data_IF_669702584759
#
_entry.id   IF_669702584759
#
_cell.length_a   1.000
_cell.length_b   1.000
_cell.length_c   1.000
_cell.angle_alpha   90.00
_cell.angle_beta   90.00
_cell.angle_gamma   90.00
#
_symmetry.space_group_name_H-M   'P 1'
#
loop_
_entity.id
_entity.type
_entity.pdbx_description
1 polymer ?
#
# COMPACT_ATOMS: atom_id res chain seq x y z
N UNK A 1 23.24 -10.79 -25.39
CA UNK A 1 23.65 -10.03 -24.11
C UNK A 1 22.22 -9.72 -23.53
N UNK A 2 22.46 -9.80 -22.30
CA UNK A 2 20.85 -9.31 -21.51
C UNK A 2 20.81 -7.68 -21.23
N UNK A 3 19.85 -7.06 -20.25
CA UNK A 3 19.76 -6.33 -20.40
C UNK A 3 19.26 -6.17 -18.97
N UNK A 4 19.74 -5.25 -18.24
CA UNK A 4 19.22 -5.06 -16.40
C UNK A 4 17.92 -3.63 -16.45
N UNK A 5 17.13 -3.64 -16.26
CA UNK A 5 15.95 -2.41 -16.27
C UNK A 5 15.81 -2.14 -14.44
N UNK A 6 15.79 -1.40 -13.90
CA UNK A 6 15.30 -0.62 -13.03
C UNK A 6 14.74 0.12 -13.23
N UNK A 7 13.55 0.29 -13.06
CA UNK A 7 12.25 1.33 -13.31
C UNK A 7 11.36 2.10 -11.67
N UNK A 8 11.14 2.94 -11.68
CA UNK A 8 9.70 2.91 -10.26
C UNK A 8 8.33 3.34 -11.00
N UNK A 9 7.77 2.80 -10.43
CA UNK A 9 6.63 3.47 -11.51
C UNK A 9 5.35 3.65 -10.12
N UNK A 10 4.36 4.97 -10.37
CA UNK A 10 3.54 5.33 -9.88
C UNK A 10 2.63 4.57 -10.01
N UNK A 11 1.50 3.52 -9.39
CA UNK A 11 0.70 2.71 -9.47
C UNK A 11 0.56 2.32 -10.71
N UNK A 12 1.31 1.23 -11.01
CA UNK A 12 1.13 0.19 -11.93
C UNK A 12 -0.20 -0.53 -12.35
N UNK A 13 -0.64 -0.87 -13.67
CA UNK A 13 -1.66 -1.73 -13.52
C UNK A 13 -1.54 -3.78 -13.05
N UNK A 14 -2.21 -3.94 -12.87
CA UNK A 14 -2.02 -5.64 -12.85
C UNK A 14 -1.43 -6.18 -13.61
N UNK A 15 -1.70 -5.61 -14.67
CA UNK A 15 -1.04 -6.50 -16.08
C UNK A 15 0.55 -5.79 -16.38
N UNK A 16 0.49 -4.91 -15.87
CA UNK A 16 2.27 -4.25 -15.93
C UNK A 16 2.92 -4.76 -14.98
N UNK A 17 2.15 -4.86 -13.50
CA UNK A 17 2.85 -5.27 -12.35
C UNK A 17 3.38 -7.02 -12.72
N UNK A 18 2.42 -7.64 -13.70
CA UNK A 18 2.68 -9.48 -13.44
C UNK A 18 3.95 -9.64 -14.66
N UNK A 19 4.56 -8.19 -15.16
CA UNK A 19 5.70 -8.50 -16.36
C UNK A 19 6.94 -8.57 -15.47
N UNK A 20 6.61 -7.93 -14.15
CA UNK A 20 7.96 -7.24 -13.42
C UNK A 20 8.76 -9.08 -12.60
N UNK A 21 9.88 -9.00 -13.24
CA UNK A 21 10.47 -10.49 -12.58
C UNK A 21 10.70 -10.56 -11.14
N UNK A 22 11.19 -9.42 -10.86
CA UNK A 22 11.65 -8.65 -9.26
C UNK A 22 10.86 -7.49 -8.65
N UNK A 23 10.24 -7.17 -7.25
CA UNK A 23 9.84 -6.06 -6.95
C UNK A 23 10.96 -5.51 -5.37
N UNK A 24 10.80 -4.39 -5.60
CA UNK A 24 11.47 -3.37 -4.50
C UNK A 24 10.33 -2.76 -3.92
N UNK A 25 9.87 -3.27 -2.41
CA UNK A 25 8.86 -2.46 -1.97
C UNK A 25 9.07 -1.55 -1.07
N UNK A 26 9.09 0.10 -0.76
CA UNK A 26 9.65 0.66 -0.03
C UNK A 26 8.11 1.31 0.59
N UNK A 27 8.51 1.54 2.39
CA UNK A 27 7.61 2.20 2.78
C UNK A 27 7.97 3.29 3.57
N UNK A 28 7.94 4.59 3.59
CA UNK A 28 8.56 5.76 4.53
C UNK A 28 10.36 5.32 4.80
N UNK A 29 10.57 5.39 3.70
CA UNK A 29 12.30 4.75 3.31
C UNK A 29 13.19 3.70 3.59
N UNK A 30 12.10 2.44 4.43
CA UNK A 30 12.70 1.06 4.60
C UNK A 30 12.05 0.56 3.68
N UNK A 31 12.59 -0.69 3.58
CA UNK A 31 12.50 -2.11 2.80
C UNK A 31 11.72 -2.79 3.19
N UNK A 32 10.32 -2.67 2.70
CA UNK A 32 9.45 -3.82 3.12
C UNK A 32 9.52 -5.35 2.91
N UNK A 33 9.78 -5.25 1.31
CA UNK A 33 9.96 -6.38 0.02
C UNK A 33 11.40 -6.02 -0.47
N UNK A 34 12.09 -7.34 -0.49
CA UNK A 34 12.73 -7.66 -2.05
C UNK A 34 12.56 -8.96 -2.63
N UNK A 35 12.15 -9.44 -4.12
CA UNK A 35 11.93 -10.66 -4.05
C UNK A 35 11.78 -10.55 -5.39
N UNK A 36 10.97 -11.73 -5.54
CA UNK A 36 10.06 -11.98 -7.00
C UNK A 36 8.78 -11.32 -7.04
N UNK A 37 8.34 -10.89 -7.53
CA UNK A 37 6.86 -9.84 -8.33
C UNK A 37 5.90 -10.58 -7.50
N UNK A 38 5.87 -12.11 -7.94
CA UNK A 38 4.71 -12.69 -7.94
C UNK A 38 4.75 -13.25 -6.67
N UNK A 39 6.12 -13.47 -5.82
CA UNK A 39 5.39 -13.90 -4.48
C UNK A 39 5.36 -13.34 -3.24
N UNK A 40 5.87 -11.46 -3.42
CA UNK A 40 5.14 -10.70 -2.56
C UNK A 40 3.65 -10.48 -2.11
N UNK A 41 2.83 -10.73 -2.16
CA UNK A 41 1.33 -10.98 -2.03
C UNK A 41 1.26 -12.15 -0.73
N UNK A 42 1.86 -13.32 -1.59
CA UNK A 42 1.62 -14.46 -0.09
C UNK A 42 2.62 -14.06 0.78
N UNK A 43 3.61 -13.73 0.29
CA UNK A 43 4.97 -13.00 1.82
C UNK A 43 3.73 -12.75 2.64
N UNK A 44 3.27 -10.97 2.07
CA UNK A 44 2.36 -10.53 3.17
C UNK A 44 1.47 -10.95 3.84
N UNK A 45 0.47 -12.21 2.98
CA UNK A 45 -0.29 -12.76 3.82
C UNK A 45 0.17 -13.84 4.89
N UNK A 46 1.45 -14.35 4.83
CA UNK A 46 2.25 -14.59 5.91
C UNK A 46 2.72 -14.14 7.06
N UNK A 47 2.64 -12.70 7.06
CA UNK A 47 3.01 -11.92 8.64
C UNK A 47 1.78 -11.67 8.76
N UNK A 48 0.62 -12.02 8.34
CA UNK A 48 -1.08 -11.71 8.66
C UNK A 48 -1.36 -10.17 7.65
N UNK A 49 -0.76 -9.78 6.45
CA UNK A 49 -1.41 -8.78 6.02
C UNK A 49 -2.08 -9.38 4.30
N UNK A 50 -3.34 -9.30 4.28
CA UNK A 50 -4.01 -9.56 3.46
C UNK A 50 -5.47 -8.54 3.31
N UNK A 51 -5.47 -8.58 1.90
CA UNK A 51 -6.44 -7.88 1.27
C UNK A 51 -8.04 -8.09 1.78
N UNK A 52 -8.97 -7.68 2.49
CA UNK A 52 -10.07 -7.64 2.48
C UNK A 52 -11.24 -8.14 1.35
N UNK A 53 -10.95 -7.31 0.27
CA UNK A 53 -11.83 -7.59 -0.98
C UNK A 53 -10.69 -7.51 -2.14
N UNK A 54 -11.17 -8.79 -3.31
CA UNK A 54 -10.24 -8.42 -4.44
C UNK A 54 -9.81 -6.88 -4.76
N UNK A 55 -8.59 -7.08 -5.27
CA UNK A 55 -8.19 -6.17 -5.47
C UNK A 55 -6.54 -5.77 -6.72
N UNK A 56 -6.18 -5.00 -7.17
CA UNK A 56 -5.46 -4.94 -7.96
C UNK A 56 -3.91 -5.16 -6.50
N UNK A 57 -2.68 -6.15 -6.81
CA UNK A 57 -1.88 -6.87 -6.85
C UNK A 57 -0.76 -5.79 -5.90
N UNK A 58 -0.68 -4.79 -6.85
CA UNK A 58 0.18 -3.66 -6.94
C UNK A 58 -0.60 -2.69 -5.82
N UNK A 59 -1.78 -2.30 -6.30
CA UNK A 59 -2.72 -1.28 -5.44
C UNK A 59 -2.41 -1.66 -3.99
N UNK A 60 -2.71 -3.62 -3.60
CA UNK A 60 -2.60 -3.61 -2.08
C UNK A 60 -1.42 -3.44 -1.50
N UNK A 61 0.01 -3.73 -2.85
CA UNK A 61 1.35 -3.19 -1.54
C UNK A 61 1.96 -1.89 -1.77
N UNK A 62 0.94 -1.11 -2.45
CA UNK A 62 1.08 0.68 -2.47
C UNK A 62 0.05 0.75 -0.77
N UNK A 63 -0.63 0.72 -1.25
CA UNK A 63 -1.78 0.61 0.22
C UNK A 63 -1.05 0.33 1.19
N UNK A 64 -0.56 -0.55 1.42
CA UNK A 64 0.43 -1.57 2.59
C UNK A 64 1.16 -0.49 2.64
N UNK A 65 2.12 0.02 2.18
CA UNK A 65 3.25 0.45 2.26
C UNK A 65 3.22 1.94 2.74
N UNK A 66 2.33 2.41 2.25
CA UNK A 66 1.33 3.59 2.60
C UNK A 66 0.87 3.82 3.89
N UNK A 67 0.39 2.71 4.49
CA UNK A 67 -0.67 2.63 5.69
C UNK A 67 -1.57 2.68 5.50
N UNK A 68 -2.40 2.90 4.34
CA UNK A 68 -3.93 2.68 4.15
C UNK A 68 -3.97 1.02 4.07
N UNK A 69 -4.69 0.72 5.34
CA UNK A 69 -5.38 -0.23 5.83
C UNK A 69 -6.88 -0.75 5.99
N UNK A 70 -7.37 0.23 5.47
CA UNK A 70 -9.42 0.49 4.95
C UNK A 70 -10.08 -0.86 4.89
N UNK A 71 -8.56 -1.58 4.02
CA UNK A 71 -9.04 -2.80 2.89
C UNK A 71 -7.70 -3.75 3.00
N UNK A 72 -7.35 -3.72 4.09
CA UNK A 72 -6.32 -4.61 4.47
C UNK A 72 -6.26 -5.03 5.61
N UNK A 73 -6.30 -6.41 6.20
CA UNK A 73 -6.31 -7.27 7.64
C UNK A 73 -4.81 -6.92 7.94
N UNK A 74 -4.53 -6.23 9.35
CA UNK A 74 -2.76 -6.33 9.78
C UNK A 74 -3.08 -6.71 10.95
N UNK A 75 -2.24 -7.35 11.56
CA UNK A 75 -2.16 -8.04 12.80
C UNK A 75 -2.17 -6.72 13.95
N UNK A 76 -2.31 -6.82 15.10
CA UNK A 76 -2.28 -5.71 16.22
C UNK A 76 -0.93 -5.59 16.39
N UNK A 77 -0.13 -6.20 16.40
CA UNK A 77 1.15 -6.45 16.87
C UNK A 77 1.99 -5.54 15.55
N UNK A 78 1.94 -5.20 14.16
CA UNK A 78 1.95 -4.62 13.49
C UNK A 78 1.15 -3.10 12.99
N UNK A 79 0.04 -2.91 13.81
CA UNK A 79 -0.67 -1.64 13.43
C UNK A 79 0.31 -0.72 13.71
N UNK A 80 1.32 -0.34 14.74
CA UNK A 80 1.78 0.85 15.47
C UNK A 80 2.95 1.21 14.15
N UNK A 81 3.29 -0.29 13.63
CA UNK A 81 4.45 -0.09 12.59
C UNK A 81 4.02 0.86 11.07
N UNK A 82 2.53 0.31 10.87
CA UNK A 82 1.89 0.27 9.70
C UNK A 82 0.94 1.58 10.06
N UNK A 83 0.70 2.45 10.82
CA UNK A 83 -0.38 3.59 11.30
C UNK A 83 0.99 4.89 12.00
N UNK A 84 2.16 5.22 10.99
CA UNK A 84 2.81 6.18 11.40
C UNK A 84 2.83 7.26 10.67
N UNK A 85 1.31 7.85 10.96
CA UNK A 85 1.43 9.00 10.01
C UNK A 85 -0.09 9.30 10.55
N UNK A 86 -0.70 9.86 11.13
CA UNK A 86 -1.56 11.22 11.80
C UNK A 86 -1.68 11.78 13.01
N UNK A 87 -1.49 12.85 13.41
CA UNK A 87 -1.44 13.56 14.82
C UNK A 87 -2.85 13.29 15.10
N UNK A 88 -3.52 13.25 16.25
CA UNK A 88 -4.78 13.59 16.73
C UNK A 88 -6.01 13.71 16.04
N UNK A 89 -6.80 12.86 16.57
CA UNK A 89 -8.60 12.62 16.51
C UNK A 89 -8.72 14.15 17.30
N UNK A 90 -9.14 15.04 16.62
CA UNK A 90 -9.89 16.39 17.91
C UNK A 90 -11.41 16.15 17.54
N UNK A 91 -12.13 15.27 18.36
CA UNK A 91 -13.62 15.59 18.42
C UNK A 91 -14.35 16.73 18.12
N UNK A 92 -15.29 16.59 16.96
CA UNK A 92 -15.98 17.58 16.95
C UNK A 92 -17.45 16.95 15.83
N UNK A 93 -18.59 16.66 16.53
CA UNK A 93 -19.86 16.61 16.30
C UNK A 93 -20.10 17.67 14.94
N UNK A 94 -21.04 17.29 14.06
CA UNK A 94 -22.17 18.32 13.04
C UNK A 94 -21.39 18.58 11.74
N UNK A 95 -22.71 18.06 10.88
CA UNK A 95 -23.55 17.93 9.89
C UNK A 95 -22.62 18.20 8.33
N UNK A 96 -23.13 17.57 7.46
CA UNK A 96 -22.99 17.98 6.35
C UNK A 96 -23.77 19.03 5.62
N UNK A 97 -22.97 19.63 4.69
CA UNK A 97 -22.79 20.84 3.47
C UNK A 97 -24.12 21.63 3.32
N UNK A 98 -24.45 23.12 2.34
CA UNK A 98 -23.45 22.79 0.60
C UNK A 98 -22.50 24.25 0.67
N UNK A 99 -21.88 24.06 -0.62
CA UNK A 99 -21.58 25.03 -1.44
C UNK A 99 -21.75 26.55 -2.03
N UNK A 100 -20.62 26.74 -2.68
CA UNK A 100 -19.81 28.66 -3.06
C UNK A 100 -20.03 29.72 -1.90
N UNK A 101 -18.67 30.24 -2.66
CA UNK A 101 -18.71 31.80 -2.78
C UNK A 101 -17.21 31.84 -3.33
N UNK A 102 -16.74 32.41 -4.26
CA UNK A 102 -15.73 33.01 -4.98
C UNK A 102 -15.40 34.48 -3.90
N UNK A 103 -13.55 34.60 -4.04
CA UNK A 103 -13.22 35.64 -5.05
C UNK A 103 -11.70 35.55 -5.30
#
# INVERSE_FOLDING_TARGET
AGKTVITTIHQPSSRLFQKFDKLILLGRGNLLYFGKAKDATGYFSTVGCSPLIPMNPAEFLIDLANGNVTDITVPSELEDKVNTGSPRTETRNGKLSPCDVHD
#
